data_IF_159651973033
#
_entry.id   IF_159651973033
#
_cell.length_a   1.000
_cell.length_b   1.000
_cell.length_c   1.000
_cell.angle_alpha   90.00
_cell.angle_beta   90.00
_cell.angle_gamma   90.00
#
_symmetry.space_group_name_H-M   'P 1'
#
loop_
_entity.id
_entity.type
_entity.pdbx_description
1 polymer ?
#
# COMPACT_ATOMS: atom_id res chain seq x y z
N UNK A 1 -36.13 -17.33 20.15
CA UNK A 1 -36.28 -15.57 19.17
C UNK A 1 -34.92 -14.93 19.33
N UNK A 2 -34.41 -15.12 20.08
CA UNK A 2 -32.91 -14.61 20.89
C UNK A 2 -31.78 -15.41 19.55
N UNK A 3 -31.79 -16.23 19.66
CA UNK A 3 -30.90 -16.86 18.46
C UNK A 3 -30.98 -15.83 16.96
N UNK A 4 -32.38 -15.65 16.85
CA UNK A 4 -32.26 -14.91 15.30
C UNK A 4 -31.74 -13.10 15.72
N UNK A 5 -32.18 -12.45 16.70
CA UNK A 5 -31.33 -11.35 16.93
C UNK A 5 -30.17 -11.14 16.88
N UNK A 6 -29.59 -11.81 17.76
CA UNK A 6 -27.97 -12.03 17.57
C UNK A 6 -27.67 -12.29 16.23
N UNK A 7 -28.09 -13.21 15.35
CA UNK A 7 -26.89 -13.11 13.76
C UNK A 7 -27.98 -11.92 13.45
N UNK A 8 -28.70 -11.29 13.08
CA UNK A 8 -28.93 -10.17 12.70
C UNK A 8 -28.12 -9.09 12.95
N UNK A 9 -27.84 -8.99 14.32
CA UNK A 9 -26.56 -8.31 14.78
C UNK A 9 -25.27 -8.58 14.36
N UNK A 10 -24.65 -9.37 14.55
CA UNK A 10 -23.47 -10.05 13.71
C UNK A 10 -23.42 -9.54 12.52
N UNK A 11 -24.62 -9.61 11.35
CA UNK A 11 -24.43 -9.87 10.43
C UNK A 11 -23.90 -7.94 9.91
N UNK A 12 -25.07 -7.13 10.54
CA UNK A 12 -25.01 -5.95 10.72
C UNK A 12 -23.71 -5.60 10.99
N UNK A 13 -23.07 -6.14 12.02
CA UNK A 13 -21.75 -5.52 12.36
C UNK A 13 -20.72 -5.76 11.21
N UNK A 14 -21.07 -6.75 10.74
CA UNK A 14 -19.77 -7.55 9.74
C UNK A 14 -20.13 -6.71 8.30
N UNK A 15 -21.12 -6.61 8.23
CA UNK A 15 -21.33 -5.64 6.72
C UNK A 15 -21.38 -3.94 7.10
N UNK A 16 -21.23 -3.69 8.14
CA UNK A 16 -20.92 -2.39 8.41
C UNK A 16 -19.54 -2.04 8.03
N UNK A 17 -18.48 -3.43 8.98
CA UNK A 17 -17.07 -3.35 9.13
C UNK A 17 -16.81 -3.22 7.62
N UNK A 18 -16.92 -4.18 6.81
CA UNK A 18 -16.98 -4.43 5.35
C UNK A 18 -17.21 -3.01 4.45
N UNK A 19 -17.99 -2.29 4.89
CA UNK A 19 -18.69 -0.88 4.01
C UNK A 19 -17.22 0.02 4.92
N UNK A 20 -17.25 0.29 5.66
CA UNK A 20 -16.24 1.14 6.41
C UNK A 20 -15.03 1.19 6.40
N UNK A 21 -14.56 -0.27 5.85
CA UNK A 21 -12.91 -0.85 5.50
C UNK A 21 -12.87 -0.82 4.29
N UNK A 22 -13.39 -1.13 3.01
CA UNK A 22 -13.92 -0.48 1.56
C UNK A 22 -13.60 1.05 1.63
N UNK A 23 -14.33 1.43 2.25
CA UNK A 23 -14.28 3.11 2.07
C UNK A 23 -13.44 3.65 2.32
N UNK A 24 -12.87 2.84 3.82
CA UNK A 24 -11.25 3.60 4.13
C UNK A 24 -10.06 3.48 3.01
N UNK A 25 -10.33 2.07 2.52
CA UNK A 25 -9.32 1.94 1.37
C UNK A 25 -9.53 2.80 0.42
N UNK A 26 -10.36 2.96 -0.24
CA UNK A 26 -10.61 4.09 -1.31
C UNK A 26 -10.26 5.15 -0.76
N UNK A 27 -10.72 5.68 0.36
CA UNK A 27 -9.99 7.49 1.04
C UNK A 27 -8.50 7.21 0.67
N UNK A 28 -8.02 6.32 1.14
CA UNK A 28 -6.55 6.29 1.31
C UNK A 28 -5.86 6.32 -0.52
N UNK A 29 -6.34 5.22 -1.39
CA UNK A 29 -5.98 5.46 -2.67
C UNK A 29 -6.03 6.62 -3.16
N UNK A 30 -7.22 7.47 -3.06
CA UNK A 30 -7.70 8.78 -3.31
C UNK A 30 -7.33 10.13 -3.08
N UNK A 31 -6.12 9.47 -1.63
CA UNK A 31 -5.68 10.62 -1.05
C UNK A 31 -6.84 11.68 -0.62
N UNK A 32 -7.93 11.37 0.22
CA UNK A 32 -9.05 12.25 0.86
C UNK A 32 -8.58 12.56 2.01
N UNK A 33 -7.84 11.88 2.66
CA UNK A 33 -7.18 12.13 4.20
C UNK A 33 -6.49 13.33 4.21
N UNK A 34 -6.36 14.18 3.29
CA UNK A 34 -5.03 15.83 3.03
C UNK A 34 -5.97 16.77 3.73
N UNK A 35 -7.02 17.09 3.35
CA UNK A 35 -8.05 17.92 3.37
C UNK A 35 -9.35 18.03 3.98
N UNK A 36 -8.94 19.08 5.14
CA UNK A 36 -9.45 19.55 6.04
C UNK A 36 -11.40 19.20 6.11
N UNK A 37 -11.37 20.15 4.87
CA UNK A 37 -13.08 19.93 4.78
C UNK A 37 -13.90 18.90 3.96
N UNK A 38 -13.04 18.37 3.12
CA UNK A 38 -13.02 16.77 2.42
C UNK A 38 -13.50 16.17 3.61
N UNK A 39 -12.68 15.52 4.74
CA UNK A 39 -12.46 14.95 5.82
C UNK A 39 -13.68 14.73 6.60
N UNK A 40 -14.01 16.13 6.92
CA UNK A 40 -15.42 16.48 7.73
C UNK A 40 -16.08 15.77 7.07
N UNK A 41 -16.73 16.03 5.93
CA UNK A 41 -17.64 16.77 4.86
C UNK A 41 -17.86 14.87 5.02
N UNK A 42 -17.06 13.91 4.66
CA UNK A 42 -16.62 12.66 3.92
C UNK A 42 -16.85 11.67 5.33
N UNK A 43 -16.84 12.16 7.16
CA UNK A 43 -17.22 11.77 8.08
C UNK A 43 -18.55 11.51 8.28
N UNK A 44 -19.10 13.03 7.88
CA UNK A 44 -20.96 13.16 7.79
C UNK A 44 -21.56 12.10 6.83
N UNK A 45 -20.70 11.99 5.47
CA UNK A 45 -21.33 11.06 4.81
C UNK A 45 -21.16 9.50 5.16
N UNK A 46 -20.05 9.21 5.65
CA UNK A 46 -19.46 7.99 6.34
C UNK A 46 -20.89 7.48 7.71
N UNK A 47 -21.10 8.30 8.58
CA UNK A 47 -22.18 7.99 9.09
C UNK A 47 -24.04 7.94 8.80
N UNK A 48 -24.03 9.12 7.66
CA UNK A 48 -25.60 9.24 7.26
C UNK A 48 -25.93 7.93 5.99
N UNK A 49 -24.88 7.42 5.40
CA UNK A 49 -24.83 6.46 3.95
C UNK A 49 -24.73 5.02 4.42
N UNK A 50 -23.63 4.16 5.06
CA UNK A 50 -23.31 3.44 5.73
C UNK A 50 -24.16 3.09 6.59
N UNK A 51 -24.95 3.22 7.43
CA UNK A 51 -26.19 2.86 8.26
C UNK A 51 -27.52 2.41 7.70
N UNK A 52 -27.66 3.68 7.10
CA UNK A 52 -29.12 3.03 6.09
C UNK A 52 -28.77 1.91 5.07
N UNK A 53 -27.99 1.97 4.71
CA UNK A 53 -27.25 0.67 3.45
C UNK A 53 -27.09 -0.45 4.08
N UNK A 54 -26.59 -0.29 5.31
CA UNK A 54 -26.07 -1.77 6.17
C UNK A 54 -27.35 -1.88 6.81
N UNK A 55 -28.48 -1.92 7.17
CA UNK A 55 -29.90 -2.30 7.48
C UNK A 55 -30.49 -2.94 6.28
N UNK A 56 -30.56 -1.98 5.57
CA UNK A 56 -30.74 -2.65 4.32
C UNK A 56 -30.15 -3.80 3.32
N UNK A 57 -29.31 -3.81 3.78
CA UNK A 57 -28.50 -4.80 2.63
C UNK A 57 -28.24 -6.40 4.00
N UNK A 58 -28.43 -6.10 5.32
CA UNK A 58 -28.14 -7.06 6.14
C UNK A 58 -30.04 -7.47 6.36
N UNK A 59 -30.69 -6.97 5.95
CA UNK A 59 -32.00 -7.26 6.19
C UNK A 59 -32.85 -8.33 4.73
N UNK A 60 -31.82 -8.20 3.60
CA UNK A 60 -31.87 -8.71 2.58
C UNK A 60 -31.53 -9.79 2.58
N UNK A 61 -29.93 -9.52 3.02
CA UNK A 61 -29.52 -11.28 3.02
C UNK A 61 -30.12 -12.18 4.17
N UNK A 62 -30.38 -11.31 5.16
CA UNK A 62 -31.26 -12.63 6.12
C UNK A 62 -32.37 -12.73 5.39
N UNK A 63 -33.08 -12.19 4.90
CA UNK A 63 -34.38 -12.37 4.15
C UNK A 63 -34.22 -13.62 3.12
N UNK A 64 -33.04 -13.39 2.78
CA UNK A 64 -32.85 -14.79 1.63
C UNK A 64 -32.03 -15.94 2.34
N UNK A 65 -31.10 -16.16 3.31
CA UNK A 65 -30.62 -16.70 4.13
C UNK A 65 -32.33 -17.61 4.63
N UNK A 66 -33.09 -17.36 5.50
CA UNK A 66 -34.45 -17.45 5.48
C UNK A 66 -34.92 -18.48 4.50
N UNK A 67 -35.46 -17.93 2.92
CA UNK A 67 -35.78 -18.34 2.24
C UNK A 67 -34.99 -19.64 1.44
N UNK A 68 -34.15 -19.75 1.71
CA UNK A 68 -32.87 -20.36 1.29
C UNK A 68 -32.41 -21.81 2.14
N UNK A 69 -32.66 -21.45 3.67
CA UNK A 69 -33.19 -22.68 4.72
C UNK A 69 -31.53 -22.21 4.63
N UNK A 70 -30.44 -21.73 4.97
CA UNK A 70 -28.81 -21.72 4.66
C UNK A 70 -28.91 -22.03 6.62
N UNK A 71 -27.77 -22.98 7.06
CA UNK A 71 -27.53 -23.24 7.99
C UNK A 71 -26.72 -21.69 8.87
N UNK A 72 -27.11 -21.87 9.86
CA UNK A 72 -26.66 -20.59 10.12
C UNK A 72 -24.87 -20.49 11.15
N UNK A 73 -24.78 -22.31 11.20
CA UNK A 73 -22.96 -21.97 10.76
C UNK A 73 -22.70 -21.21 9.55
N UNK A 74 -23.12 -21.13 8.50
CA UNK A 74 -22.27 -20.74 7.27
C UNK A 74 -22.60 -19.48 7.31
N UNK A 75 -24.22 -18.74 8.08
CA UNK A 75 -23.40 -16.96 8.19
C UNK A 75 -23.04 -16.76 9.03
N UNK A 76 -21.87 -17.52 10.23
CA UNK A 76 -21.43 -16.71 11.09
C UNK A 76 -20.25 -17.37 10.13
N UNK A 77 -19.74 -18.25 9.80
CA UNK A 77 -18.24 -18.26 9.01
C UNK A 77 -17.78 -16.74 7.76
N UNK A 78 -19.04 -16.88 6.88
CA UNK A 78 -19.35 -15.52 6.01
C UNK A 78 -18.92 -14.26 6.37
N UNK A 79 -20.04 -13.72 8.04
CA UNK A 79 -19.50 -12.82 8.48
C UNK A 79 -17.84 -12.70 9.59
N UNK A 80 -17.25 -13.37 9.29
CA UNK A 80 -15.94 -13.27 9.51
C UNK A 80 -15.04 -13.26 8.29
N UNK A 81 -14.99 -13.74 7.06
CA UNK A 81 -14.56 -13.26 6.16
C UNK A 81 -14.27 -11.85 6.10
N UNK A 82 -14.58 -10.85 6.17
CA UNK A 82 -14.20 -9.03 6.36
C UNK A 82 -13.12 -9.33 7.22
N UNK A 83 -13.02 -9.69 8.65
CA UNK A 83 -11.79 -9.57 9.30
C UNK A 83 -10.83 -10.26 9.18
N UNK A 84 -10.78 -11.17 8.37
CA UNK A 84 -9.67 -12.19 8.09
C UNK A 84 -9.14 -11.14 6.96
N UNK A 85 -9.54 -10.75 6.24
CA UNK A 85 -9.38 -9.89 5.10
C UNK A 85 -8.67 -8.64 5.08
N UNK A 86 -8.91 -8.07 6.23
CA UNK A 86 -8.64 -6.75 6.86
C UNK A 86 -7.68 -7.19 7.54
N UNK A 87 -7.73 -8.11 8.35
CA UNK A 87 -6.34 -8.75 8.84
C UNK A 87 -5.25 -8.84 7.99
N UNK A 88 -5.16 -9.67 7.11
CA UNK A 88 -4.36 -10.02 5.90
C UNK A 88 -3.40 -8.80 5.57
N UNK A 89 -4.44 -8.03 5.23
CA UNK A 89 -4.32 -6.97 4.55
C UNK A 89 -3.61 -5.90 5.39
N UNK A 90 -3.64 -5.55 6.73
CA UNK A 90 -3.08 -5.32 7.71
C UNK A 90 -1.73 -5.64 7.76
N UNK A 91 -1.72 -7.18 7.92
CA UNK A 91 -0.28 -7.55 8.28
C UNK A 91 0.34 -7.72 7.25
N UNK A 92 -0.33 -7.96 5.82
CA UNK A 92 0.29 -7.32 4.71
C UNK A 92 1.51 -6.28 4.35
N UNK A 93 0.44 -5.13 5.38
CA UNK A 93 0.95 -3.48 4.94
C UNK A 93 1.97 -3.54 5.79
N UNK A 94 2.13 -4.01 7.04
CA UNK A 94 3.04 -3.34 7.74
C UNK A 94 4.16 -4.69 8.38
N UNK A 95 3.99 -5.84 7.82
CA UNK A 95 5.28 -6.56 7.62
C UNK A 95 6.56 -6.28 6.84
N UNK A 96 7.28 -6.57 7.00
CA UNK A 96 8.43 -6.25 6.16
C UNK A 96 8.57 -7.05 4.76
N UNK A 97 8.88 -6.51 3.90
CA UNK A 97 8.87 -6.74 2.62
C UNK A 97 10.40 -6.84 1.69
N UNK A 98 10.70 -6.92 0.31
CA UNK A 98 11.81 -7.04 -0.05
C UNK A 98 11.43 -5.45 -0.80
N UNK A 99 12.24 -4.55 -1.07
CA UNK A 99 12.45 -3.29 -1.71
C UNK A 99 11.91 -3.72 -3.08
N UNK A 100 12.01 -4.74 -3.43
CA UNK A 100 11.27 -4.63 -5.12
C UNK A 100 10.13 -4.30 -4.74
N UNK A 101 9.34 -5.87 -3.76
CA UNK A 101 8.28 -5.84 -3.62
C UNK A 101 7.46 -4.50 -3.66
N UNK A 102 8.05 -3.62 -2.99
CA UNK A 102 7.18 -2.17 -2.58
C UNK A 102 7.41 -1.28 -4.04
N UNK A 103 8.49 -1.40 -4.38
CA UNK A 103 8.61 -0.12 -5.84
C UNK A 103 7.39 -1.30 -6.72
N UNK A 104 7.31 -2.02 -6.76
CA UNK A 104 5.89 -3.11 -7.81
C UNK A 104 6.43 -2.24 -9.17
N UNK A 105 7.59 -2.90 -9.44
CA UNK A 105 7.96 -2.83 -11.27
C UNK A 105 7.87 -4.45 -11.85
N UNK A 106 7.82 -4.38 -12.55
CA UNK A 106 8.12 -5.65 -13.36
C UNK A 106 9.67 -4.95 -14.57
N UNK A 107 10.50 -5.62 -14.51
CA UNK A 107 12.06 -6.01 -14.56
C UNK A 107 11.62 -5.77 -16.39
N UNK A 108 11.01 -6.75 -17.18
CA UNK A 108 10.60 -6.82 -18.44
C UNK A 108 9.93 -5.28 -19.22
N UNK A 109 9.22 -4.52 -18.00
CA UNK A 109 8.88 -3.63 -19.07
C UNK A 109 9.44 -2.13 -19.02
N UNK A 110 10.81 -2.35 -18.29
CA UNK A 110 11.36 -0.94 -17.83
C UNK A 110 12.13 -0.71 -19.29
N UNK A 111 11.77 0.33 -19.78
CA UNK A 111 12.44 0.99 -20.90
C UNK A 111 13.35 2.07 -20.65
N UNK A 112 13.72 2.34 -19.11
CA UNK A 112 14.90 3.46 -19.13
C UNK A 112 15.07 3.37 -17.66
N UNK A 113 16.07 4.12 -17.34
CA UNK A 113 16.33 4.49 -16.08
C UNK A 113 16.70 5.68 -15.40
N UNK A 114 16.97 6.26 -14.99
CA UNK A 114 16.81 7.88 -13.87
C UNK A 114 17.41 7.68 -12.95
N UNK A 115 18.98 8.16 -12.78
CA UNK A 115 19.25 7.77 -11.49
C UNK A 115 19.34 9.49 -10.94
N UNK A 116 19.52 9.86 -10.09
CA UNK A 116 19.66 11.17 -9.32
C UNK A 116 20.75 10.94 -8.76
N UNK A 117 21.71 11.51 -8.31
CA UNK A 117 22.82 11.84 -6.98
C UNK A 117 23.25 12.88 -6.67
N UNK A 118 22.47 13.09 -6.18
CA UNK A 118 23.14 14.93 -5.17
C UNK A 118 22.43 15.97 -6.22
N UNK A 119 21.64 15.71 -6.78
CA UNK A 119 21.02 16.65 -7.51
C UNK A 119 21.39 16.63 -9.05
N UNK A 120 22.03 15.69 -9.71
CA UNK A 120 22.27 15.84 -11.13
C UNK A 120 21.75 14.70 -11.44
N UNK A 121 20.80 14.55 -12.18
CA UNK A 121 19.93 13.85 -13.28
C UNK A 121 20.49 12.67 -13.84
N UNK A 122 21.01 11.94 -13.72
CA UNK A 122 21.90 11.27 -15.24
C UNK A 122 21.18 10.17 -15.69
N UNK A 123 20.44 10.35 -16.70
CA UNK A 123 19.40 9.47 -17.16
C UNK A 123 20.42 8.30 -18.81
N UNK A 124 19.82 7.09 -18.06
CA UNK A 124 20.53 6.34 -18.89
C UNK A 124 19.44 5.51 -19.81
N UNK A 125 19.91 4.99 -21.01
CA UNK A 125 18.69 4.11 -21.50
C UNK A 125 19.83 2.34 -21.67
N UNK A 126 19.54 1.57 -20.74
CA UNK A 126 20.36 0.29 -21.09
C UNK A 126 19.33 -0.54 -22.32
N UNK A 127 20.19 -0.92 -23.27
CA UNK A 127 19.73 -1.42 -24.48
C UNK A 127 19.84 -3.02 -24.25
N UNK A 128 20.75 -3.25 -23.36
CA UNK A 128 20.82 -4.79 -22.99
C UNK A 128 20.52 -5.27 -21.58
N UNK A 129 19.84 -4.20 -21.12
CA UNK A 129 19.20 -4.40 -19.75
C UNK A 129 20.08 -5.22 -18.40
N UNK A 130 21.48 -4.98 -18.72
CA UNK A 130 22.40 -5.51 -17.59
C UNK A 130 22.50 -4.62 -16.63
N UNK A 131 22.01 -3.62 -16.79
CA UNK A 131 22.56 -2.12 -15.75
C UNK A 131 21.07 -2.70 -14.89
N UNK A 132 20.05 -3.09 -15.59
CA UNK A 132 18.29 -3.31 -14.54
C UNK A 132 18.69 -4.65 -13.82
N UNK A 133 19.16 -5.78 -14.35
CA UNK A 133 19.18 -6.66 -13.78
C UNK A 133 20.46 -6.46 -12.32
N UNK A 134 21.36 -5.94 -12.78
CA UNK A 134 22.85 -5.38 -11.63
C UNK A 134 22.33 -4.51 -10.66
N UNK A 135 21.29 -4.16 -11.04
CA UNK A 135 20.14 -2.93 -10.00
C UNK A 135 19.68 -3.81 -9.08
N UNK A 136 18.50 -4.37 -10.42
CA UNK A 136 17.37 -5.14 -9.48
C UNK A 136 18.50 -6.16 -8.24
N UNK A 137 19.27 -6.87 -8.86
CA UNK A 137 19.92 -7.86 -7.74
C UNK A 137 20.63 -7.25 -6.48
N UNK A 138 20.78 -5.60 -6.30
CA UNK A 138 21.04 -5.20 -5.63
C UNK A 138 20.39 -4.95 -4.21
N UNK A 139 19.04 -3.95 -5.36
CA UNK A 139 18.08 -3.57 -4.46
C UNK A 139 16.97 -4.59 -3.38
N UNK A 140 17.61 -6.10 -4.49
CA UNK A 140 16.68 -7.53 -4.05
C UNK A 140 17.26 -7.75 -2.68
N UNK A 141 18.34 -7.17 -2.16
CA UNK A 141 19.07 -7.59 -1.35
C UNK A 141 18.67 -6.67 0.37
N UNK A 142 17.82 -5.94 0.01
CA UNK A 142 17.68 -5.06 0.88
C UNK A 142 15.77 -4.86 1.35
N UNK A 143 15.79 -5.37 2.56
CA UNK A 143 14.19 -5.46 3.17
C UNK A 143 14.04 -3.91 3.74
N UNK A 144 12.46 -3.77 3.71
CA UNK A 144 12.29 -2.54 4.21
C UNK A 144 10.72 -2.73 4.69
N UNK A 145 10.27 -1.70 6.05
CA UNK A 145 8.94 -2.02 6.24
C UNK A 145 8.33 -0.59 6.40
N UNK A 146 6.78 -0.42 6.40
CA UNK A 146 6.17 0.88 6.05
C UNK A 146 6.65 1.23 7.49
N UNK A 147 6.77 2.72 7.82
CA UNK A 147 6.84 3.58 9.28
C UNK A 147 5.99 4.73 8.56
N UNK A 148 5.54 5.27 9.90
CA UNK A 148 4.29 6.15 9.66
C UNK A 148 5.22 8.01 9.38
N UNK A 149 4.29 8.43 9.19
CA UNK A 149 4.82 9.69 8.40
C UNK A 149 5.08 10.46 9.74
N UNK A 150 4.55 10.10 10.73
CA UNK A 150 5.05 11.23 12.01
C UNK A 150 6.53 10.29 12.89
N UNK A 151 6.99 8.80 12.32
CA UNK A 151 8.19 8.80 12.10
C UNK A 151 9.17 8.78 11.07
N UNK A 152 8.87 9.53 10.07
CA UNK A 152 9.48 10.30 9.52
C UNK A 152 9.98 11.84 8.90
N UNK A 153 11.43 11.94 9.39
CA UNK A 153 12.03 13.17 9.40
C UNK A 153 12.52 13.62 7.76
N UNK A 154 11.80 14.91 7.83
CA UNK A 154 11.96 15.54 7.06
C UNK A 154 13.24 16.39 6.40
N UNK A 155 14.45 16.17 7.33
CA UNK A 155 15.36 16.79 7.32
C UNK A 155 16.14 15.57 6.55
N UNK A 156 16.47 15.21 5.32
CA UNK A 156 17.44 14.56 5.18
C UNK A 156 18.45 14.63 4.69
N UNK A 157 18.85 16.04 5.06
CA UNK A 157 19.55 17.29 4.08
C UNK A 157 21.57 16.65 4.40
N UNK A 158 21.56 15.90 5.55
CA UNK A 158 22.83 15.40 5.94
C UNK A 158 22.76 14.03 5.36
N UNK A 159 22.07 13.53 5.36
CA UNK A 159 22.46 11.70 4.69
C UNK A 159 22.69 11.88 3.23
N UNK A 160 23.55 10.66 2.84
CA UNK A 160 23.81 10.18 1.68
C UNK A 160 22.54 9.57 0.96
N UNK A 161 22.19 9.77 -0.22
CA UNK A 161 20.81 8.99 -0.72
C UNK A 161 20.85 9.38 -2.31
N UNK A 162 20.04 8.36 -2.97
CA UNK A 162 19.82 8.54 -4.32
C UNK A 162 18.20 9.08 -4.46
N UNK A 163 17.93 9.23 -5.94
CA UNK A 163 16.74 9.03 -5.88
C UNK A 163 16.81 8.47 -7.37
N UNK A 164 15.55 6.95 -7.83
CA UNK A 164 15.98 6.27 -9.00
C UNK A 164 13.95 6.31 -9.64
N UNK A 165 14.09 6.82 -11.03
CA UNK A 165 13.50 6.61 -11.54
C UNK A 165 12.74 5.56 -12.62
N UNK A 166 12.02 4.58 -12.53
CA UNK A 166 12.17 3.81 -13.17
C UNK A 166 10.98 3.72 -14.34
N UNK A 167 11.61 4.14 -15.61
CA UNK A 167 10.43 4.33 -17.20
C UNK A 167 9.92 2.83 -17.25
N UNK A 168 8.51 2.83 -17.07
CA UNK A 168 7.99 1.83 -17.94
C UNK A 168 7.14 2.23 -18.71
N UNK A 169 6.39 1.27 -19.92
CA UNK A 169 5.86 1.90 -21.48
C UNK A 169 5.10 2.45 -20.84
N UNK A 170 4.18 2.20 -19.48
CA UNK A 170 2.65 2.86 -19.06
C UNK A 170 2.52 3.58 -17.85
N UNK A 171 3.76 3.83 -17.32
CA UNK A 171 4.21 4.21 -15.86
C UNK A 171 5.33 4.39 -15.29
N UNK A 172 5.30 5.88 -14.78
CA UNK A 172 6.89 6.11 -13.58
C UNK A 172 6.87 5.17 -12.24
N UNK A 173 7.77 4.58 -12.07
CA UNK A 173 8.06 4.22 -10.46
C UNK A 173 9.28 4.86 -10.17
N UNK A 174 9.65 5.69 -9.04
CA UNK A 174 10.18 6.67 -8.38
C UNK A 174 10.25 6.26 -6.95
N UNK A 175 11.35 5.83 -6.29
CA UNK A 175 11.86 5.90 -4.83
C UNK A 175 12.83 6.69 -4.70
N UNK A 176 13.17 7.51 -3.51
CA UNK A 176 14.34 8.41 -2.97
C UNK A 176 14.83 7.24 -1.72
N UNK A 177 15.89 6.89 -2.08
CA UNK A 177 16.16 6.10 -0.72
C UNK A 177 18.03 7.26 -0.22
N UNK A 178 17.64 7.32 1.51
CA UNK A 178 18.84 7.81 1.97
C UNK A 178 18.83 7.16 3.40
N UNK A 179 20.59 6.58 3.18
CA UNK A 179 20.90 5.42 4.33
C UNK A 179 19.55 4.50 4.65
N UNK A 180 19.60 4.48 5.94
CA UNK A 180 17.92 3.03 6.42
C UNK A 180 17.01 3.53 6.19
N UNK A 181 16.82 4.65 5.18
CA UNK A 181 14.62 5.14 4.51
C UNK A 181 15.11 4.93 3.08
N UNK A 182 13.33 5.26 3.03
CA UNK A 182 13.20 5.08 1.64
C UNK A 182 11.64 6.25 1.47
N UNK A 183 11.29 6.61 0.96
CA UNK A 183 10.33 7.13 0.04
C UNK A 183 9.71 6.52 -0.89
N UNK A 184 8.84 6.14 -0.99
CA UNK A 184 8.37 5.59 -2.83
C UNK A 184 6.80 6.41 -3.22
N UNK A 185 7.52 7.22 -3.88
CA UNK A 185 6.46 8.25 -4.57
C UNK A 185 5.58 7.67 -5.25
N UNK A 186 5.28 6.45 -5.30
CA UNK A 186 4.08 5.75 -5.84
C UNK A 186 3.18 5.49 -4.11
N UNK A 187 2.27 6.40 -4.07
CA UNK A 187 1.34 6.96 -2.84
C UNK A 187 2.22 7.22 -1.83
N UNK A 188 2.66 7.89 -1.82
CA UNK A 188 3.90 8.95 -1.09
C UNK A 188 3.68 7.86 0.29
N UNK A 189 4.31 6.90 0.62
CA UNK A 189 4.36 5.87 1.59
C UNK A 189 5.83 5.91 2.15
N UNK A 190 6.33 6.02 3.60
CA UNK A 190 7.88 6.19 3.96
C UNK A 190 7.96 4.56 4.45
N UNK A 191 8.71 4.07 4.46
CA UNK A 191 9.86 3.09 4.73
C UNK A 191 11.07 2.83 5.40
N UNK A 192 11.50 2.02 6.01
CA UNK A 192 12.16 2.07 7.24
C UNK A 192 13.40 0.67 6.07
N UNK A 193 14.95 0.75 6.16
CA UNK A 193 15.33 -0.26 5.60
C UNK A 193 15.93 -0.59 6.92
N UNK A 194 15.30 -2.31 6.82
CA UNK A 194 15.63 -3.15 8.05
C UNK A 194 16.84 -3.68 8.13
N UNK A 195 17.73 -3.88 6.79
CA UNK A 195 19.12 -4.19 7.02
C UNK A 195 20.01 -3.12 6.03
N UNK A 196 19.74 -1.82 6.40
CA UNK A 196 20.29 -1.05 5.70
C UNK A 196 21.80 -0.35 7.20
N UNK A 197 22.69 0.56 6.52
CA UNK A 197 22.51 1.41 5.33
C UNK A 197 22.86 1.08 3.87
N UNK A 198 22.13 1.72 3.05
CA UNK A 198 22.38 0.93 1.30
C UNK A 198 23.58 1.47 1.14
N UNK A 199 24.31 0.44 0.59
CA UNK A 199 25.79 0.67 0.75
C UNK A 199 25.70 2.05 -0.79
N UNK A 200 25.91 3.06 -0.47
CA UNK A 200 26.50 4.08 -1.30
C UNK A 200 27.77 3.86 -2.01
N UNK A 201 28.89 3.46 -1.87
CA UNK A 201 30.21 3.21 -2.76
C UNK A 201 29.80 2.49 -3.89
N UNK A 202 28.71 1.63 -3.60
CA UNK A 202 28.19 0.74 -4.72
C UNK A 202 27.44 1.58 -5.98
N UNK A 203 26.88 2.44 -5.35
CA UNK A 203 25.79 3.33 -6.43
C UNK A 203 26.34 3.90 -6.50
N UNK A 204 27.28 4.75 -6.43
CA UNK A 204 28.33 5.67 -6.78
C UNK A 204 29.18 4.68 -7.92
N UNK A 205 29.40 3.35 -7.44
CA UNK A 205 30.66 2.77 -9.02
C UNK A 205 29.53 2.57 -10.01
N UNK A 206 28.13 1.75 -9.35
CA UNK A 206 27.05 1.59 -10.80
C UNK A 206 26.52 2.83 -11.32
N UNK A 207 26.36 4.12 -10.61
CA UNK A 207 25.98 5.15 -11.51
C UNK A 207 27.53 5.63 -12.94
N UNK A 208 28.74 5.82 -12.16
CA UNK A 208 29.81 5.87 -13.11
C UNK A 208 29.90 4.59 -14.48
N UNK A 209 29.62 3.57 -14.28
CA UNK A 209 29.61 2.66 -15.22
C UNK A 209 28.69 2.50 -16.09
N UNK A 210 27.56 2.96 -15.71
CA UNK A 210 26.38 3.46 -16.71
C UNK A 210 26.05 4.64 -17.34
N UNK A 211 26.58 5.62 -16.98
CA UNK A 211 26.76 7.16 -17.93
C UNK A 211 27.51 7.35 -18.97
#
# INVERSE_FOLDING_TARGET
MLKRKSLDTGLFISVLFLILFVTYIIGEKLNIWGFNLFAVVAVMFLILVPIPLTIRVTKSIMGWVEDKKIPSVFVVGFMLVPFVIASLTFYNHYREKDLLEVMRYNPDQVVGVEFDMYGKPEGWRDESGEAERELNQFLSQYKVKRMSESDWDSDVSKEKGFELIMMMEKKLVGVSIYEDRMISYRGGSYYSIENGPVDMEWVEEFSKRYE
#
